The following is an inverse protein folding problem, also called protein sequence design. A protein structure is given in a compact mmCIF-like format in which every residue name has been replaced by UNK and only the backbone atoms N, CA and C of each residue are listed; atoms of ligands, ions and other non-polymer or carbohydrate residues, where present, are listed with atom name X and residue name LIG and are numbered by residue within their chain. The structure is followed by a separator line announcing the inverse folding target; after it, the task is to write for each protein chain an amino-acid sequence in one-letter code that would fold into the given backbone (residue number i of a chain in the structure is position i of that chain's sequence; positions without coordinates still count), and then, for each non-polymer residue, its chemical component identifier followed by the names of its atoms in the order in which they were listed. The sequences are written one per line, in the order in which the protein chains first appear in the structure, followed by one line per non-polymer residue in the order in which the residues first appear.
data_IF_814117463479
#
_entry.id   IF_814117463479
#
_cell.length_a   1.000
_cell.length_b   1.000
_cell.length_c   1.000
_cell.angle_alpha   90.00
_cell.angle_beta   90.00
_cell.angle_gamma   90.00
#
_symmetry.space_group_name_H-M   'P 1'
#
loop_
_entity.id
_entity.type
_entity.pdbx_description
1 polymer ?
#
# COMPACT_ATOMS: atom_id res chain seq x y z
N UNK A 1 -43.95 -0.53 -29.99
CA UNK A 1 -43.03 -1.33 -30.36
C UNK A 1 -42.44 -0.57 -28.82
N UNK A 2 -42.98 -1.27 -27.40
CA UNK A 2 -42.41 -0.68 -26.36
C UNK A 2 -40.18 -1.16 -26.15
N UNK A 3 -40.03 -0.29 -25.73
CA UNK A 3 -38.62 -0.80 -25.68
C UNK A 3 -38.50 -0.10 -23.83
N UNK A 4 -38.12 -1.80 -23.48
CA UNK A 4 -38.06 -1.51 -22.20
C UNK A 4 -36.57 -1.57 -21.61
N UNK A 5 -36.01 -0.13 -21.35
CA UNK A 5 -35.20 0.26 -20.58
C UNK A 5 -35.25 -0.49 -19.72
N UNK A 6 -34.10 -2.19 -19.52
CA UNK A 6 -33.42 -2.54 -18.06
C UNK A 6 -32.92 -1.90 -17.32
N UNK A 7 -33.15 -1.03 -16.63
CA UNK A 7 -32.48 -0.42 -15.27
C UNK A 7 -31.45 -1.35 -15.11
N UNK A 8 -30.38 -1.42 -15.22
CA UNK A 8 -29.07 -2.37 -14.25
C UNK A 8 -29.16 -1.83 -13.23
N UNK A 9 -29.48 -2.47 -12.17
CA UNK A 9 -29.07 -1.72 -10.67
C UNK A 9 -27.95 -2.17 -10.82
N UNK A 10 -27.35 -0.99 -10.20
CA UNK A 10 -26.00 -0.66 -9.52
C UNK A 10 -26.22 -1.66 -8.08
N UNK A 11 -25.35 -3.32 -8.55
CA UNK A 11 -25.51 -3.72 -6.99
C UNK A 11 -24.31 -3.03 -6.17
N UNK A 12 -25.17 -2.51 -5.05
CA UNK A 12 -24.54 -1.74 -4.01
C UNK A 12 -23.36 -2.93 -3.45
N UNK A 13 -21.90 -2.38 -3.67
CA UNK A 13 -20.97 -3.59 -3.34
C UNK A 13 -21.22 -3.57 -2.18
N UNK A 14 -21.31 -5.59 -1.94
CA UNK A 14 -21.62 -5.97 -0.33
C UNK A 14 -20.10 -5.54 0.07
N UNK A 15 -19.85 -5.05 1.32
CA UNK A 15 -18.92 -4.23 2.21
C UNK A 15 -18.37 -6.22 2.17
N UNK A 16 -16.96 -5.97 2.55
CA UNK A 16 -16.41 -7.80 2.62
C UNK A 16 -16.58 -7.96 4.05
N UNK A 17 -16.68 -9.49 4.50
CA UNK A 17 -16.75 -9.89 5.50
C UNK A 17 -15.53 -9.42 6.88
N UNK A 18 -16.29 -8.82 7.81
CA UNK A 18 -15.64 -8.84 9.24
C UNK A 18 -15.71 -9.58 10.34
N UNK A 19 -15.50 -10.16 10.77
CA UNK A 19 -14.91 -10.91 11.71
C UNK A 19 -14.26 -10.54 13.24
N UNK A 20 -14.70 -11.17 14.48
CA UNK A 20 -13.79 -10.33 15.44
C UNK A 20 -14.57 -9.51 16.17
N UNK A 21 -15.53 -8.72 15.90
CA UNK A 21 -16.07 -7.82 16.72
C UNK A 21 -17.14 -8.19 17.78
N UNK A 22 -17.66 -9.05 17.12
CA UNK A 22 -19.18 -9.53 17.62
C UNK A 22 -19.60 -9.22 19.23
N UNK A 23 -18.61 -9.35 20.08
CA UNK A 23 -18.56 -9.54 21.38
C UNK A 23 -18.40 -8.13 21.92
N UNK A 24 -18.30 -7.08 20.88
CA UNK A 24 -17.71 -5.60 21.22
C UNK A 24 -19.38 -4.89 21.36
N UNK A 25 -19.28 -3.22 22.03
CA UNK A 25 -20.45 -2.89 21.93
C UNK A 25 -20.97 -2.47 20.60
N UNK A 26 -21.92 -2.07 20.09
CA UNK A 26 -22.74 -2.16 19.07
C UNK A 26 -22.32 -0.77 18.13
N UNK A 27 -21.50 0.55 19.47
CA UNK A 27 -21.43 1.08 18.81
C UNK A 27 -20.14 1.18 18.51
N UNK A 28 -19.32 0.74 18.96
CA UNK A 28 -17.56 0.01 18.71
C UNK A 28 -17.94 -0.57 17.45
N UNK A 29 -18.67 -1.74 16.88
CA UNK A 29 -19.03 -2.55 16.38
C UNK A 29 -19.49 -1.15 14.98
N UNK A 30 -20.31 -0.53 14.87
CA UNK A 30 -20.30 0.67 14.12
C UNK A 30 -18.85 1.64 13.60
N UNK A 31 -18.42 1.99 14.61
CA UNK A 31 -17.23 2.64 14.40
C UNK A 31 -16.13 1.76 13.21
N UNK A 32 -16.29 0.61 13.75
CA UNK A 32 -15.12 -0.39 12.73
C UNK A 32 -15.68 -0.39 11.43
N UNK A 33 -16.67 -0.82 11.21
CA UNK A 33 -17.58 -0.75 9.68
C UNK A 33 -17.53 0.24 8.86
N UNK A 34 -17.63 1.81 9.82
CA UNK A 34 -17.26 2.96 8.81
C UNK A 34 -16.09 3.26 8.83
N UNK A 35 -14.96 3.03 9.56
CA UNK A 35 -13.93 3.05 9.43
C UNK A 35 -13.27 2.13 8.06
N UNK A 36 -13.16 0.81 8.71
CA UNK A 36 -12.85 0.24 7.25
C UNK A 36 -13.93 0.58 5.82
N UNK A 37 -14.72 0.80 5.83
CA UNK A 37 -15.32 1.24 4.72
C UNK A 37 -14.54 2.64 4.00
N UNK A 38 -14.59 3.39 5.28
CA UNK A 38 -13.96 4.53 4.42
C UNK A 38 -12.25 4.69 3.87
N UNK A 39 -11.63 3.38 4.79
CA UNK A 39 -10.15 3.05 4.32
C UNK A 39 -10.22 2.17 2.96
N UNK A 40 -11.40 1.20 2.63
CA UNK A 40 -11.81 0.60 0.79
C UNK A 40 -11.83 1.65 0.20
N UNK A 41 -13.21 2.64 0.48
CA UNK A 41 -13.21 3.57 -0.56
C UNK A 41 -12.29 4.73 -0.83
N UNK A 42 -11.40 4.39 0.35
CA UNK A 42 -10.53 5.88 -0.03
C UNK A 42 -9.03 5.05 -0.88
N UNK A 43 -9.10 3.99 -0.85
CA UNK A 43 -7.92 3.10 -1.54
C UNK A 43 -8.22 2.74 -2.73
N UNK A 44 -9.44 2.32 -3.33
CA UNK A 44 -10.40 2.05 -4.26
C UNK A 44 -10.46 3.30 -5.04
N UNK A 45 -10.48 4.27 -4.71
CA UNK A 45 -10.40 5.84 -5.56
C UNK A 45 -8.99 6.26 -6.12
N UNK A 46 -7.91 5.30 -5.70
CA UNK A 46 -7.08 5.90 -6.15
C UNK A 46 -6.11 4.42 -6.67
N UNK A 47 -6.33 3.04 -6.37
CA UNK A 47 -5.68 2.06 -7.15
C UNK A 47 -7.03 1.31 -7.61
N UNK A 48 -8.53 1.28 -7.70
CA UNK A 48 -9.59 0.75 -8.44
C UNK A 48 -10.44 -0.07 -7.38
N UNK A 49 -11.34 -0.35 -8.00
CA UNK A 49 -12.02 -1.30 -7.35
C UNK A 49 -11.29 -2.96 -6.91
N UNK A 50 -11.97 -3.44 -6.03
CA UNK A 50 -11.33 -4.23 -5.53
C UNK A 50 -12.20 -5.30 -5.89
N UNK A 51 -12.51 -7.01 -6.19
CA UNK A 51 -13.56 -7.77 -6.21
C UNK A 51 -14.11 -8.09 -5.33
N UNK A 52 -15.47 -7.93 -4.76
CA UNK A 52 -16.34 -8.45 -4.01
C UNK A 52 -15.98 -9.95 -3.43
N UNK A 53 -15.39 -10.02 -2.21
CA UNK A 53 -14.88 -11.31 -1.59
C UNK A 53 -13.77 -11.66 -2.26
N UNK A 54 -12.75 -10.77 -2.44
CA UNK A 54 -11.38 -11.08 -2.75
C UNK A 54 -10.47 -11.04 -1.56
N UNK A 55 -11.51 -10.16 -0.49
CA UNK A 55 -10.47 -10.40 0.86
C UNK A 55 -11.77 -10.15 2.00
N UNK A 56 -11.01 -10.16 3.22
CA UNK A 56 -12.13 -9.90 4.46
C UNK A 56 -11.66 -9.47 5.36
N UNK A 57 -11.95 -9.25 6.62
CA UNK A 57 -11.32 -8.67 7.62
C UNK A 57 -11.33 -9.48 8.80
N UNK A 58 -9.97 -9.48 10.07
CA UNK A 58 -10.21 -10.15 11.09
C UNK A 58 -9.53 -8.91 11.93
N UNK A 59 -10.84 -9.00 13.07
CA UNK A 59 -10.23 -7.61 13.75
C UNK A 59 -9.95 -8.40 15.41
N UNK A 60 -8.73 -7.97 16.13
CA UNK A 60 -8.68 -8.42 17.15
C UNK A 60 -8.92 -6.99 18.39
N UNK A 61 -9.65 -6.58 18.85
CA UNK A 61 -9.57 -5.03 19.71
C UNK A 61 -8.64 -5.38 20.84
N UNK A 62 -7.81 -4.61 21.31
CA UNK A 62 -6.84 -4.68 22.76
C UNK A 62 -7.97 -3.62 23.73
N UNK A 63 -7.96 -4.14 24.99
CA UNK A 63 -8.38 -2.95 25.79
C UNK A 63 -7.72 -1.68 25.81
N UNK A 64 -6.29 -1.72 25.75
CA UNK A 64 -5.13 -0.82 25.60
C UNK A 64 -4.71 -0.64 24.96
N UNK A 65 -4.21 0.21 23.65
CA UNK A 65 -2.71 -0.07 22.92
C UNK A 65 -2.60 1.44 22.97
N UNK A 66 -0.92 1.43 22.21
CA UNK A 66 -0.51 2.81 22.31
C UNK A 66 -0.70 3.35 21.34
N UNK A 67 -1.10 2.84 19.82
CA UNK A 67 -1.25 3.37 18.56
C UNK A 67 -3.05 2.89 18.66
N UNK A 68 -3.61 3.81 17.45
CA UNK A 68 -4.91 3.48 17.39
C UNK A 68 -5.21 1.98 16.42
N UNK A 69 -4.17 1.68 15.90
CA UNK A 69 -3.87 0.05 15.05
C UNK A 69 -2.57 0.01 15.19
N UNK A 70 -2.09 -0.91 16.48
CA UNK A 70 -0.68 -1.21 17.18
C UNK A 70 -0.32 -2.32 16.31
N UNK A 71 -1.00 -2.92 15.40
CA UNK A 71 -0.30 -4.25 14.46
C UNK A 71 -1.13 -4.77 13.27
N UNK A 72 -1.10 -4.92 12.15
CA UNK A 72 -1.90 -5.44 11.16
C UNK A 72 -0.70 -6.49 10.43
N UNK A 73 -1.37 -6.89 9.37
CA UNK A 73 -0.90 -7.82 8.25
C UNK A 73 -1.63 -8.43 7.06
N UNK A 74 -1.29 -8.79 5.87
CA UNK A 74 -2.02 -9.31 5.00
C UNK A 74 -1.75 -10.67 4.87
N UNK A 75 -2.83 -11.83 5.16
CA UNK A 75 -2.48 -13.38 5.11
C UNK A 75 -3.08 -13.41 3.81
N UNK A 76 -2.23 -14.49 2.55
CA UNK A 76 -2.88 -14.61 1.34
C UNK A 76 -3.12 -15.90 1.23
N UNK A 77 -4.82 -15.72 1.30
CA UNK A 77 -5.55 -16.68 1.30
C UNK A 77 -6.37 -16.30 0.04
N UNK A 78 -7.35 -17.70 0.00
CA UNK A 78 -8.60 -17.22 -0.95
C UNK A 78 -9.44 -17.67 0.31
N UNK A 79 -10.54 -16.48 0.32
CA UNK A 79 -10.08 -15.11 -0.06
C UNK A 79 -8.85 -14.47 1.20
N UNK A 80 -8.33 -13.52 0.36
CA UNK A 80 -7.58 -12.85 1.13
C UNK A 80 -7.64 -12.39 2.93
N UNK A 81 -6.84 -12.53 3.91
CA UNK A 81 -7.67 -11.82 5.12
C UNK A 81 -6.46 -10.70 5.50
N UNK A 82 -7.19 -9.50 6.00
CA UNK A 82 -6.80 -8.44 6.54
C UNK A 82 -6.68 -8.58 7.86
N UNK A 83 -6.06 -8.80 8.98
CA UNK A 83 -5.68 -9.46 10.16
C UNK A 83 -4.99 -7.75 10.83
N UNK A 84 -6.20 -7.44 11.70
CA UNK A 84 -5.84 -6.07 12.39
C UNK A 84 -6.13 -5.81 14.01
N UNK A 85 -5.24 -5.99 14.66
CA UNK A 85 -5.29 -5.13 16.14
C UNK A 85 -6.02 -3.79 16.14
N UNK A 86 -6.63 -3.55 16.73
CA UNK A 86 -7.06 -2.48 17.12
C UNK A 86 -7.01 -1.70 18.90
N UNK A 87 -6.54 -0.42 18.80
CA UNK A 87 -7.69 -0.14 20.54
C UNK A 87 -9.25 -0.14 20.76
N UNK A 88 -9.48 -0.55 21.63
CA UNK A 88 -10.66 -0.91 21.34
C UNK A 88 -11.71 0.35 21.86
N UNK A 89 -11.09 1.38 22.17
CA UNK A 89 -11.81 2.52 22.70
C UNK A 89 -10.76 3.85 21.43
N UNK A 90 -9.84 3.52 20.63
CA UNK A 90 -9.72 4.49 19.79
C UNK A 90 -11.27 5.13 18.84
N UNK A 91 -11.35 6.44 18.83
CA UNK A 91 -12.09 6.95 18.24
C UNK A 91 -12.78 6.66 16.65
N UNK A 92 -13.29 7.45 15.97
CA UNK A 92 -13.24 6.89 14.30
C UNK A 92 -12.23 7.51 13.88
N UNK A 93 -11.94 8.98 14.16
CA UNK A 93 -11.27 9.73 13.62
C UNK A 93 -10.09 9.53 13.96
N UNK A 94 -9.22 8.82 15.06
CA UNK A 94 -8.40 8.71 15.29
C UNK A 94 -8.07 7.28 14.66
N UNK A 95 -8.64 6.26 14.49
CA UNK A 95 -8.81 5.49 13.42
C UNK A 95 -8.65 5.31 11.46
N UNK A 96 -9.37 6.43 11.24
CA UNK A 96 -9.09 7.35 10.09
C UNK A 96 -7.57 7.70 9.43
N UNK A 97 -7.09 8.58 10.90
CA UNK A 97 -5.88 9.69 10.97
C UNK A 97 -4.37 7.84 10.38
N UNK A 98 -4.72 6.56 11.22
CA UNK A 98 -4.14 5.75 11.37
C UNK A 98 -3.54 5.08 10.27
N UNK A 99 -2.13 5.18 9.87
CA UNK A 99 -2.20 5.14 8.40
C UNK A 99 -2.04 3.36 7.68
N UNK A 100 -2.61 2.56 9.21
CA UNK A 100 -1.62 0.97 9.10
C UNK A 100 -2.51 0.33 8.10
N UNK A 101 -4.30 0.75 8.20
CA UNK A 101 -5.06 -0.25 6.97
C UNK A 101 -5.18 0.38 5.79
N UNK A 102 -4.43 1.68 5.03
CA UNK A 102 -4.20 2.13 4.07
C UNK A 102 -3.11 1.09 3.20
N UNK A 103 -1.94 0.71 4.29
CA UNK A 103 -0.91 0.29 3.94
C UNK A 103 -1.06 -1.45 3.27
N UNK A 104 -1.97 -1.77 4.39
CA UNK A 104 -2.52 -3.47 3.83
C UNK A 104 -3.22 -3.43 3.10
N UNK A 105 -4.36 -3.03 3.04
CA UNK A 105 -5.14 -2.48 1.82
C UNK A 105 -4.01 -2.75 0.17
N UNK A 106 -3.26 -1.84 -0.01
CA UNK A 106 -2.34 -1.28 -1.04
C UNK A 106 -1.49 -2.78 -1.25
N UNK A 107 -1.13 -3.41 -0.37
CA UNK A 107 -0.87 -4.75 -0.96
C UNK A 107 -1.80 -5.63 -1.43
N UNK A 108 -2.77 -5.01 -1.08
CA UNK A 108 -3.79 -6.02 -2.36
C UNK A 108 -3.67 -6.14 -3.76
N UNK A 109 -3.13 -4.62 -4.33
CA UNK A 109 -3.22 -4.16 -5.40
C UNK A 109 -1.26 -4.63 -5.82
N UNK A 110 -0.67 -5.63 -5.84
CA UNK A 110 0.39 -6.31 -6.00
C UNK A 110 0.36 -7.50 -5.53
N UNK A 111 0.78 -8.34 -6.23
CA UNK A 111 1.27 -10.06 -6.32
C UNK A 111 2.74 -10.01 -5.08
N UNK A 112 2.86 -10.76 -4.20
CA UNK A 112 3.57 -10.97 -3.05
C UNK A 112 5.03 -11.73 -3.89
N UNK A 113 5.98 -10.46 -3.63
CA UNK A 113 7.22 -11.22 -4.06
C UNK A 113 7.94 -12.33 -3.04
N UNK A 114 8.92 -12.95 -3.26
CA UNK A 114 9.95 -13.45 -2.83
C UNK A 114 10.62 -12.48 -1.94
N UNK A 115 11.47 -13.13 -0.71
CA UNK A 115 11.90 -12.23 0.74
C UNK A 115 13.11 -11.53 0.26
N UNK A 116 13.67 -11.59 -1.35
CA UNK A 116 15.11 -10.70 -1.72
C UNK A 116 14.48 -9.58 -2.11
N UNK A 117 13.54 -9.66 -2.53
CA UNK A 117 12.33 -8.61 -3.54
C UNK A 117 10.90 -7.81 -2.59
N UNK A 118 10.83 -8.56 -1.45
CA UNK A 118 10.09 -8.08 -0.88
C UNK A 118 9.87 -6.21 0.09
N UNK A 119 11.01 -5.78 -0.70
CA UNK A 119 11.42 -4.47 -0.43
C UNK A 119 10.33 -3.22 -1.74
N UNK A 120 10.30 -4.26 -2.78
CA UNK A 120 8.90 -3.82 -3.71
C UNK A 120 7.44 -3.78 -3.16
N UNK A 121 7.13 -4.76 -2.39
CA UNK A 121 5.92 -5.18 -1.55
C UNK A 121 5.76 -3.30 -0.68
N UNK A 122 6.32 -3.80 -0.03
CA UNK A 122 6.67 -2.55 0.97
C UNK A 122 6.72 -2.04 1.12
N UNK A 123 7.77 -1.07 -0.03
CA UNK A 123 8.03 0.01 -0.51
C UNK A 123 6.45 0.45 -1.15
N UNK A 124 5.81 -0.22 -2.14
CA UNK A 124 4.39 0.22 -2.85
C UNK A 124 3.81 0.67 -1.29
N UNK A 125 3.77 0.01 -0.44
CA UNK A 125 2.43 -0.18 0.41
C UNK A 125 2.78 1.00 1.26
N UNK A 126 3.71 1.57 1.54
CA UNK A 126 4.83 2.54 2.18
C UNK A 126 4.19 3.87 1.18
N UNK A 127 4.51 3.86 0.32
CA UNK A 127 4.33 5.14 -0.62
C UNK A 127 3.13 5.14 -1.14
N UNK A 128 1.97 4.34 -1.64
CA UNK A 128 0.78 4.32 -1.48
C UNK A 128 -0.01 5.07 -0.54
N UNK A 129 0.22 4.51 0.71
CA UNK A 129 0.12 5.19 2.28
C UNK A 129 -0.41 6.11 2.48
N UNK A 130 0.80 6.90 1.59
CA UNK A 130 0.71 8.38 2.04
C UNK A 130 -0.16 9.26 1.23
N UNK A 131 -0.14 8.32 -0.55
CA UNK A 131 -1.13 8.85 -1.56
C UNK A 131 -2.60 9.47 -1.41
N UNK A 132 -2.73 7.58 -0.43
CA UNK A 132 -3.75 7.66 -0.33
C UNK A 132 -4.48 8.68 0.79
N UNK A 133 -3.65 8.93 2.07
CA UNK A 133 -4.29 9.54 3.16
C UNK A 133 -4.32 11.36 2.64
N UNK A 134 -3.22 11.91 1.52
CA UNK A 134 -3.05 13.09 0.64
C UNK A 134 -4.60 13.08 0.46
N UNK A 135 -5.07 12.42 -0.61
CA UNK A 135 -6.21 12.41 -1.84
C UNK A 135 -7.23 12.09 -0.53
N UNK A 136 -7.41 11.99 0.80
CA UNK A 136 -8.70 11.70 1.53
C UNK A 136 -8.39 13.00 1.91
N UNK A 137 -7.81 14.34 2.19
CA UNK A 137 -7.56 15.14 2.97
C UNK A 137 -7.10 15.08 4.29
N UNK A 138 -7.02 13.39 4.62
CA UNK A 138 -5.88 13.19 5.51
C UNK A 138 -4.87 13.63 5.92
N UNK A 139 -3.45 13.88 4.98
CA UNK A 139 -2.42 14.70 5.20
C UNK A 139 -3.09 15.94 4.22
N UNK A 140 -2.51 17.29 4.37
CA UNK A 140 -2.33 17.90 3.36
C UNK A 140 -0.46 17.95 3.16
N UNK A 141 -0.40 18.75 1.75
CA UNK A 141 1.01 18.72 0.73
C UNK A 141 2.32 19.05 1.46
N UNK A 142 1.80 19.76 2.75
CA UNK A 142 3.08 20.01 3.49
C UNK A 142 3.18 18.72 4.29
N UNK A 143 2.31 17.87 5.08
CA UNK A 143 2.31 16.92 5.91
C UNK A 143 2.96 15.49 4.87
N UNK A 144 2.54 15.52 3.87
CA UNK A 144 2.49 14.61 2.95
C UNK A 144 4.41 14.89 2.49
N UNK A 145 4.80 15.70 2.36
CA UNK A 145 6.14 16.17 1.92
C UNK A 145 7.14 16.04 3.24
N UNK A 146 6.62 16.28 4.47
CA UNK A 146 7.10 16.29 5.63
C UNK A 146 7.40 14.95 5.86
N UNK A 147 6.32 14.04 6.01
CA UNK A 147 6.27 12.36 6.30
C UNK A 147 7.04 11.96 4.94
N UNK A 148 6.86 11.97 3.93
CA UNK A 148 7.71 11.12 3.10
C UNK A 148 9.24 11.93 3.10
N UNK A 149 9.71 12.90 3.48
CA UNK A 149 10.52 13.46 3.66
C UNK A 149 11.58 12.76 5.26
N UNK A 150 10.79 12.76 5.83
CA UNK A 150 11.32 12.15 7.39
C UNK A 150 11.88 10.52 7.39
N UNK A 151 10.75 10.11 6.24
CA UNK A 151 11.01 8.72 6.29
C UNK A 151 12.38 8.27 5.46
N UNK A 152 12.13 8.62 4.44
CA UNK A 152 13.54 8.70 3.24
C UNK A 152 14.62 8.86 4.28
N UNK A 153 14.98 9.52 5.21
CA UNK A 153 15.98 9.89 6.21
C UNK A 153 16.20 9.12 7.29
N UNK A 154 14.85 8.41 8.08
CA UNK A 154 15.11 7.08 8.82
C UNK A 154 15.62 5.95 7.77
N UNK A 155 15.16 5.58 6.40
CA UNK A 155 15.86 4.60 5.74
C UNK A 155 16.98 4.67 5.86
N UNK A 156 17.76 6.45 5.05
CA UNK A 156 19.45 6.65 4.98
C UNK A 156 19.70 6.45 5.90
N UNK A 157 19.43 6.81 7.37
CA UNK A 157 20.34 6.31 8.86
C UNK A 157 20.30 4.87 8.57
N UNK A 158 18.91 4.20 8.41
CA UNK A 158 18.95 2.21 8.92
C UNK A 158 20.25 1.55 7.75
N UNK A 159 20.27 2.63 6.74
CA UNK A 159 21.54 1.83 5.67
C UNK A 159 22.90 2.24 6.44
N UNK A 160 23.59 3.26 7.09
CA UNK A 160 24.54 3.14 7.52
C UNK A 160 24.76 2.24 8.75
N UNK A 161 23.71 1.75 9.22
CA UNK A 161 23.63 0.21 10.47
C UNK A 161 23.56 -0.97 9.96
N UNK A 162 23.13 -1.02 8.96
CA UNK A 162 22.81 -2.43 8.22
C UNK A 162 23.37 -2.45 6.56
N UNK A 163 24.49 -2.60 6.41
CA UNK A 163 25.17 -3.00 5.29
C UNK A 163 24.73 -3.67 4.20
N UNK A 164 25.58 -3.26 2.94
CA UNK A 164 25.10 -4.82 2.12
C UNK A 164 23.86 -4.47 1.13
N UNK A 165 23.77 -5.31 0.27
CA UNK A 165 23.28 -5.34 -1.02
C UNK A 165 21.46 -5.61 -0.74
N UNK A 166 20.61 -4.38 -1.17
CA UNK A 166 19.50 -4.36 -1.01
C UNK A 166 18.66 -5.40 -0.59
N UNK A 167 18.77 -6.62 -1.73
CA UNK A 167 18.12 -7.62 -2.03
C UNK A 167 18.62 -8.66 -1.05
N UNK A 168 19.43 -8.73 -0.20
CA UNK A 168 20.61 -9.56 0.64
C UNK A 168 19.90 -9.03 2.12
N UNK A 169 19.55 -7.95 2.18
CA UNK A 169 19.09 -6.79 3.35
C UNK A 169 17.52 -7.37 3.05
N UNK A 170 16.84 -7.09 2.31
CA UNK A 170 15.24 -7.63 2.26
C UNK A 170 15.07 -9.01 2.39
N UNK A 171 15.91 -9.77 2.07
CA UNK A 171 15.86 -11.47 2.16
C UNK A 171 15.61 -11.74 3.84
N UNK A 172 16.61 -11.09 4.14
CA UNK A 172 16.99 -11.05 5.72
C UNK A 172 16.19 -10.27 6.95
N UNK A 173 15.56 -9.62 6.50
CA UNK A 173 14.57 -7.97 7.21
C UNK A 173 14.69 -8.16 8.74
N UNK A 174 14.05 -9.01 8.57
CA UNK A 174 13.58 -9.21 9.97
C UNK A 174 14.64 -9.94 11.50
N UNK A 175 15.42 -10.44 10.44
CA UNK A 175 16.64 -11.03 12.05
C UNK A 175 17.58 -9.38 11.87
N UNK A 176 17.35 -8.65 10.90
CA UNK A 176 18.13 -7.60 10.80
C UNK A 176 17.92 -6.32 11.85
N UNK A 177 16.21 -6.43 11.57
CA UNK A 177 15.74 -6.00 11.89
C UNK A 177 15.68 -3.89 10.83
N UNK A 178 15.64 -4.47 9.84
CA UNK A 178 16.37 -3.76 8.85
C UNK A 178 14.74 -2.83 7.71
N UNK A 179 13.50 -2.87 8.95
CA UNK A 179 12.31 -1.96 8.08
C UNK A 179 12.61 -0.90 7.85
N UNK A 180 13.01 -0.33 8.57
CA UNK A 180 13.15 1.42 7.99
C UNK A 180 13.97 1.27 6.54
N UNK A 181 14.88 0.58 6.24
CA UNK A 181 15.63 0.74 5.02
C UNK A 181 14.99 -0.17 3.80
N UNK A 182 14.38 -1.11 4.08
CA UNK A 182 13.75 -1.63 3.18
C UNK A 182 12.43 -0.77 2.91
N UNK A 183 11.64 -0.40 3.37
CA UNK A 183 10.19 0.15 3.08
C UNK A 183 10.85 1.57 2.63
N UNK A 184 11.65 2.33 2.93
CA UNK A 184 12.41 3.84 2.50
C UNK A 184 13.30 3.54 1.17
N UNK A 185 13.70 2.40 0.93
CA UNK A 185 14.19 2.06 -0.46
C UNK A 185 13.20 1.48 -1.59
N UNK A 186 12.48 1.06 -1.05
CA UNK A 186 11.09 1.03 -2.04
C UNK A 186 10.29 2.13 -2.05
N UNK A 187 10.03 2.76 -1.13
CA UNK A 187 9.61 4.30 -1.34
C UNK A 187 10.25 5.25 -2.76
N UNK A 188 11.92 5.36 -2.58
CA UNK A 188 12.39 6.29 -3.26
C UNK A 188 12.46 5.57 -4.64
N UNK A 189 12.62 4.23 -4.79
CA UNK A 189 12.01 3.49 -5.63
C UNK A 189 10.81 3.70 -6.77
N UNK A 190 9.73 3.63 -6.06
CA UNK A 190 8.48 4.44 -6.72
C UNK A 190 8.19 6.09 -6.88
N UNK A 191 8.92 6.47 -5.92
CA UNK A 191 9.19 7.89 -6.39
C UNK A 191 10.02 7.89 -7.72
N UNK A 192 11.09 7.20 -8.34
CA UNK A 192 11.65 7.46 -9.38
C UNK A 192 10.97 7.23 -10.33
N UNK A 193 10.17 5.51 -10.37
CA UNK A 193 9.34 5.30 -11.05
C UNK A 193 8.07 5.97 -11.51
N UNK A 194 7.54 6.94 -10.64
CA UNK A 194 6.52 8.33 -10.84
C UNK A 194 6.89 9.10 -11.69
N UNK A 195 7.97 9.67 -11.34
CA UNK A 195 8.69 10.65 -12.24
C UNK A 195 9.24 9.98 -13.27
N UNK A 196 8.97 8.95 -13.51
CA UNK A 196 9.89 8.50 -15.19
C UNK A 196 8.65 8.10 -15.83
N UNK A 197 7.39 8.30 -14.85
CA UNK A 197 5.97 7.55 -15.73
C UNK A 197 5.80 8.73 -16.23
N UNK A 198 5.47 9.80 -15.33
CA UNK A 198 5.22 11.34 -15.74
C UNK A 198 5.79 11.71 -16.77
N UNK A 199 7.03 11.82 -16.72
CA UNK A 199 8.08 11.87 -17.83
C UNK A 199 7.59 11.59 -19.77
N UNK A 200 6.67 10.58 -19.50
CA UNK A 200 5.66 9.58 -20.74
C UNK A 200 4.41 9.57 -20.68
N UNK A 201 3.82 10.54 -19.67
CA UNK A 201 2.70 11.50 -19.69
C UNK A 201 1.61 10.21 -19.28
N UNK A 202 1.92 9.18 -18.49
CA UNK A 202 1.59 8.18 -17.39
C UNK A 202 1.45 8.51 -15.89
N UNK A 203 1.01 7.53 -15.16
CA UNK A 203 1.31 7.86 -13.61
C UNK A 203 1.31 6.62 -13.39
N UNK A 204 1.74 6.26 -11.80
CA UNK A 204 1.63 4.55 -11.03
C UNK A 204 0.24 4.40 -10.90
N UNK A 205 -0.74 5.05 -10.62
CA UNK A 205 -2.23 4.54 -10.92
C UNK A 205 -2.62 4.14 -11.80
N UNK A 206 -2.39 4.80 -13.05
CA UNK A 206 -2.53 4.40 -14.19
C UNK A 206 -2.10 2.94 -14.56
N UNK A 207 -1.39 2.63 -14.14
CA UNK A 207 -0.28 1.35 -14.44
C UNK A 207 -1.18 0.45 -13.87
N UNK A 208 -0.92 0.74 -12.53
CA UNK A 208 -1.59 -0.64 -11.98
C UNK A 208 -3.43 -0.79 -11.91
N UNK A 209 -4.31 0.22 -12.03
CA UNK A 209 -5.35 0.00 -12.70
C UNK A 209 -5.65 -0.37 -13.50
N UNK A 210 -4.37 -0.85 -15.22
CA UNK A 210 -4.63 -1.44 -15.94
C UNK A 210 -4.35 -3.06 -15.98
N UNK A 211 -3.44 -3.09 -14.67
CA UNK A 211 -2.55 -4.24 -14.09
C UNK A 211 -3.90 -4.96 -13.52
N UNK A 212 -4.86 -5.69 -14.46
CA UNK A 212 -6.05 -6.86 -13.91
C UNK A 212 -5.16 -7.50 -13.06
N UNK A 213 -4.10 -8.00 -13.45
CA UNK A 213 -3.39 -9.47 -13.56
C UNK A 213 -2.87 -9.20 -11.77
N UNK A 214 -2.79 -7.99 -11.47
CA UNK A 214 -1.84 -7.48 -10.17
C UNK A 214 -2.38 -8.02 -8.87
N UNK A 215 -3.99 -7.87 -9.33
CA UNK A 215 -5.02 -8.23 -8.28
C UNK A 215 -5.92 -9.73 -8.15
N UNK A 216 -5.49 -10.45 -9.37
CA UNK A 216 -6.43 -11.70 -9.67
C UNK A 216 -5.19 -12.88 -8.95
N UNK A 217 -4.27 -12.69 -8.96
CA UNK A 217 -3.36 -13.84 -8.81
C UNK A 217 -3.15 -13.87 -6.94
N UNK A 218 -3.13 -15.23 -6.61
CA UNK A 218 -2.83 -14.99 -4.97
C UNK A 218 -1.14 -15.81 -5.15
N UNK A 219 -0.54 -15.77 -6.22
CA UNK A 219 0.73 -16.36 -6.61
C UNK A 219 1.73 -15.38 -5.88
N UNK A 220 3.20 -16.11 -5.41
CA UNK A 220 4.01 -15.59 -4.82
C UNK A 220 4.88 -15.46 -6.42
N UNK A 221 5.48 -13.75 -7.03
CA UNK A 221 6.06 -13.88 -8.17
C UNK A 221 7.88 -13.41 -7.92
N UNK A 222 8.77 -13.75 -8.61
CA UNK A 222 9.73 -13.53 -8.45
C UNK A 222 9.72 -11.33 -8.30
N UNK A 223 11.07 -10.86 -7.63
CA UNK A 223 10.98 -9.49 -8.47
C UNK A 223 11.15 -9.42 -9.40
N UNK A 224 11.06 -9.87 -10.02
CA UNK A 224 12.07 -9.27 -11.83
C UNK A 224 10.69 -9.89 -12.48
N UNK A 225 9.81 -10.60 -12.19
CA UNK A 225 8.61 -11.09 -12.86
C UNK A 225 7.62 -10.00 -12.74
N UNK A 226 7.07 -9.35 -11.41
CA UNK A 226 6.49 -8.67 -11.11
C UNK A 226 7.17 -7.15 -11.32
N UNK A 227 8.56 -7.13 -11.70
CA UNK A 227 8.57 -5.28 -12.61
C UNK A 227 8.27 -5.71 -14.21
N UNK A 228 8.68 -7.11 -14.49
CA UNK A 228 8.51 -7.27 -15.55
C UNK A 228 6.50 -7.37 -16.17
N UNK A 229 6.08 -7.20 -15.43
CA UNK A 229 4.54 -7.45 -15.51
C UNK A 229 4.01 -5.73 -15.31
N UNK A 230 4.44 -4.79 -14.66
CA UNK A 230 4.19 -3.16 -14.33
C UNK A 230 5.00 -2.75 -16.05
N UNK A 231 6.07 -3.29 -16.37
CA UNK A 231 6.62 -2.92 -17.58
C UNK A 231 5.51 -2.45 -18.73
N UNK A 232 4.71 -3.96 -18.69
CA UNK A 232 3.96 -4.57 -19.98
C UNK A 232 2.86 -3.50 -19.70
N UNK A 233 2.73 -3.27 -18.58
CA UNK A 233 1.32 -2.28 -18.28
C UNK A 233 1.77 -0.90 -18.46
N UNK A 234 2.88 -0.17 -18.20
CA UNK A 234 3.38 0.89 -18.19
C UNK A 234 3.14 1.35 -19.96
N UNK A 235 3.77 -0.03 -20.95
CA UNK A 235 4.71 0.24 -21.81
C UNK A 235 5.46 0.83 -22.23
N UNK A 236 6.82 0.35 -21.18
CA UNK A 236 7.59 0.94 -20.61
C UNK A 236 9.24 0.32 -19.99
N UNK A 237 10.01 0.14 -19.93
CA UNK A 237 11.61 -0.19 -19.01
C UNK A 237 11.24 0.42 -17.87
N UNK A 238 10.58 0.97 -17.14
CA UNK A 238 10.70 2.16 -16.17
C UNK A 238 11.26 1.22 -14.78
N UNK A 239 10.22 0.19 -14.57
CA UNK A 239 10.52 -0.78 -13.23
C UNK A 239 11.23 -1.95 -13.45
N UNK A 240 11.71 -2.67 -14.77
CA UNK A 240 12.77 -3.43 -14.76
C UNK A 240 14.24 -2.47 -14.71
N UNK A 241 14.48 -1.68 -15.32
CA UNK A 241 15.61 -0.81 -15.22
C UNK A 241 16.01 -0.59 -14.28
N UNK A 242 15.09 0.56 -13.13
CA UNK A 242 14.85 0.45 -11.78
C UNK A 242 15.17 -0.55 -10.57
N UNK A 243 14.62 -1.61 -10.79
CA UNK A 243 14.60 -2.66 -10.26
C UNK A 243 16.02 -3.50 -10.17
N UNK A 244 16.67 -3.60 -11.83
CA UNK A 244 17.78 -3.83 -11.42
C UNK A 244 19.17 -3.14 -10.96
N UNK A 245 18.90 -1.97 -10.69
CA UNK A 245 19.95 -0.83 -10.36
C UNK A 245 19.46 -0.82 -8.24
N UNK A 246 18.08 -1.12 -8.51
CA UNK A 246 18.07 -1.04 -6.68
C UNK A 246 18.27 -2.19 -5.88
N UNK A 247 18.03 -3.62 -6.43
CA UNK A 247 18.37 -4.87 -5.96
C UNK A 247 19.90 -4.99 -5.40
N UNK A 248 20.82 -4.09 -5.75
CA UNK A 248 22.16 -4.19 -5.44
C UNK A 248 22.87 -3.34 -4.97
N UNK A 249 21.70 -2.14 -4.46
CA UNK A 249 22.46 -1.20 -4.23
C UNK A 249 22.85 -1.30 -2.95
N UNK A 250 24.19 -0.95 -2.05
CA UNK A 250 24.45 -0.60 -1.27
C UNK A 250 24.17 0.13 -0.55
N UNK A 251 23.98 1.69 -1.02
CA UNK A 251 23.99 2.86 -0.67
C UNK A 251 21.97 2.91 -0.53
N UNK A 252 22.01 4.45 0.15
CA UNK A 252 20.41 4.80 -0.12
C UNK A 252 20.60 5.83 -0.73
N UNK A 253 19.37 6.11 -1.80
CA UNK A 253 19.13 6.87 -3.12
C UNK A 253 18.84 8.04 -2.49
N UNK A 254 19.16 8.99 -3.01
CA UNK A 254 18.35 10.72 -3.11
C UNK A 254 17.71 10.88 -3.65
N UNK A 255 16.93 11.17 -2.72
CA UNK A 255 15.53 11.97 -3.05
C UNK A 255 15.36 13.29 -2.44
N UNK A 256 15.06 14.25 -4.15
CA UNK A 256 14.61 15.83 -3.34
C UNK A 256 13.41 15.94 -2.82
N UNK A 257 13.03 17.36 -2.64
CA UNK A 257 11.98 17.80 -2.35
C UNK A 257 11.20 18.31 -3.78
N UNK A 258 11.46 18.59 -4.22
CA UNK A 258 11.27 18.77 -5.82
C UNK A 258 11.03 17.83 -6.57
N UNK A 259 11.74 16.39 -6.67
CA UNK A 259 10.95 14.78 -6.26
C UNK A 259 9.33 14.75 -5.82
N UNK A 260 9.50 14.78 -4.20
CA UNK A 260 8.70 14.44 -3.81
C UNK A 260 7.06 14.98 -4.08
N UNK A 261 7.83 16.27 -4.18
CA UNK A 261 6.76 17.43 -4.70
C UNK A 261 5.72 16.88 -6.21
N UNK A 262 6.93 16.83 -6.86
CA UNK A 262 6.18 16.09 -8.37
C UNK A 262 5.14 15.40 -8.49
N UNK A 263 5.44 13.75 -7.26
CA UNK A 263 4.71 13.12 -7.54
C UNK A 263 2.93 13.27 -7.42
N UNK A 264 2.65 14.25 -6.42
CA UNK A 264 1.51 14.53 -5.89
C UNK A 264 0.93 15.49 -6.87
N UNK A 265 1.44 16.29 -7.30
CA UNK A 265 0.99 17.40 -8.08
C UNK A 265 0.02 16.96 -9.49
N UNK A 266 0.60 15.94 -10.10
CA UNK A 266 0.20 15.33 -11.26
C UNK A 266 -0.78 13.68 -11.14
N UNK A 267 -1.41 13.52 -10.07
CA UNK A 267 -2.71 12.67 -9.36
C UNK A 267 -3.85 13.12 -9.21
#
# INVERSE_FOLDING_TARGET
MLLLCLHTQLNASQLPQVNGIHELPKSAQHTIHQWITFAIDATQAQLGPLEANSYAFDIEAKWLANEPVPWAQINRAKPNRVALTIDRFAELEELKQDWTLYHELAHLYLPLTEADSIWLNEGFATYMQQHIMLRQGLLNQVQYTQRVRAGLARGKIQTRKVSGALNEVSDNMWHLNAYQRVYWSGVAYFIEAEIALLDRNTNLKDVILACRACTQDSSTLTGSELVTLLDRYSQSQVFSRLYFQYRTRADFPAISDAQITRTYQQW
#
